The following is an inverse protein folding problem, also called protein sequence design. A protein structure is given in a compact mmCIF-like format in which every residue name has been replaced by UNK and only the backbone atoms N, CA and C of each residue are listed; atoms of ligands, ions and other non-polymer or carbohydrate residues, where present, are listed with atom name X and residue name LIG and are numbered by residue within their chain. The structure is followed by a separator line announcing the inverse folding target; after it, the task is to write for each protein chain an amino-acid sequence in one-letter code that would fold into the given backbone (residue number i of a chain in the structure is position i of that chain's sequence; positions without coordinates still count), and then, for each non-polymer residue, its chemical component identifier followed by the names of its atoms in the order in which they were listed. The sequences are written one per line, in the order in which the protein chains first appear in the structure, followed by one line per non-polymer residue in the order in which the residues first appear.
data_IF_261090065510
#
_entry.id   IF_261090065510
#
_cell.length_a   1.000
_cell.length_b   1.000
_cell.length_c   1.000
_cell.angle_alpha   90.00
_cell.angle_beta   90.00
_cell.angle_gamma   90.00
#
_symmetry.space_group_name_H-M   'P 1'
#
loop_
_entity.id
_entity.type
_entity.pdbx_description
1 polymer ?
#
# COMPACT_ATOMS: atom_id res chain seq x y z
N UNK A 1 -42.16 -62.38 23.82
CA UNK A 1 -41.87 -62.44 22.56
C UNK A 1 -42.37 -61.17 21.53
N UNK A 2 -40.89 -60.81 20.86
CA UNK A 2 -40.96 -59.08 20.39
C UNK A 2 -40.34 -57.98 21.33
N UNK A 3 -39.00 -57.34 21.39
CA UNK A 3 -38.35 -56.76 20.50
C UNK A 3 -39.13 -55.98 19.72
N UNK A 4 -38.83 -54.66 19.61
CA UNK A 4 -39.69 -53.80 18.50
C UNK A 4 -39.17 -52.31 18.90
N UNK A 5 -37.64 -52.21 18.40
CA UNK A 5 -37.08 -50.44 18.08
C UNK A 5 -37.65 -49.39 19.01
N UNK A 6 -37.14 -49.10 20.16
CA UNK A 6 -36.64 -47.51 20.46
C UNK A 6 -35.20 -47.26 20.04
N UNK A 7 -34.23 -47.36 19.05
CA UNK A 7 -33.21 -47.11 19.14
C UNK A 7 -32.97 -45.88 17.54
N UNK A 8 -33.84 -45.90 16.75
CA UNK A 8 -33.91 -44.87 16.03
C UNK A 8 -33.84 -43.18 16.03
N UNK A 9 -34.02 -43.34 16.97
CA UNK A 9 -34.19 -41.65 17.27
C UNK A 9 -33.08 -41.10 18.29
N UNK A 10 -32.57 -41.59 19.30
CA UNK A 10 -30.89 -41.68 19.85
C UNK A 10 -29.76 -41.56 19.03
N UNK A 11 -29.46 -42.44 17.95
CA UNK A 11 -28.31 -42.35 16.81
C UNK A 11 -28.40 -40.92 16.39
N UNK A 12 -29.47 -40.61 15.39
CA UNK A 12 -29.66 -38.96 15.00
C UNK A 12 -29.26 -38.13 15.82
N UNK A 13 -29.46 -37.60 16.84
CA UNK A 13 -28.64 -36.68 17.64
C UNK A 13 -27.29 -36.81 18.19
N UNK A 14 -26.85 -37.76 17.98
CA UNK A 14 -25.59 -38.33 18.78
C UNK A 14 -24.90 -38.28 17.68
N UNK A 15 -25.05 -38.44 16.01
CA UNK A 15 -24.20 -38.44 14.93
C UNK A 15 -24.16 -36.30 14.75
N UNK A 16 -24.86 -36.13 14.85
CA UNK A 16 -25.63 -34.87 14.75
C UNK A 16 -24.43 -34.08 15.75
N UNK A 17 -24.28 -34.53 17.04
CA UNK A 17 -23.12 -33.72 17.78
C UNK A 17 -21.72 -34.34 17.75
N UNK A 18 -21.34 -35.90 17.17
CA UNK A 18 -20.16 -35.84 16.96
C UNK A 18 -19.47 -35.19 15.33
N UNK A 19 -20.44 -34.68 14.64
CA UNK A 19 -19.76 -34.13 13.48
C UNK A 19 -19.45 -32.20 13.92
N UNK A 20 -19.52 -31.84 15.16
CA UNK A 20 -19.58 -30.32 15.24
C UNK A 20 -18.16 -30.52 16.40
N UNK A 21 -17.90 -31.66 16.11
CA UNK A 21 -16.46 -31.65 17.03
C UNK A 21 -15.00 -32.04 16.14
N UNK A 22 -15.47 -31.56 14.63
CA UNK A 22 -14.37 -31.62 14.03
C UNK A 22 -14.23 -30.58 13.26
N UNK A 23 -14.62 -29.72 13.87
CA UNK A 23 -14.33 -28.08 13.13
C UNK A 23 -13.52 -26.98 14.21
N UNK A 24 -12.94 -27.73 15.73
CA UNK A 24 -11.74 -27.62 15.88
C UNK A 24 -10.69 -28.05 15.21
N UNK A 25 -10.46 -27.26 14.04
CA UNK A 25 -8.58 -27.21 13.18
C UNK A 25 -8.57 -25.93 14.18
N UNK A 26 -8.36 -25.78 15.78
CA UNK A 26 -7.47 -25.39 16.03
C UNK A 26 -6.36 -24.40 15.31
N UNK A 27 -5.66 -22.98 15.12
CA UNK A 27 -4.89 -22.77 14.02
C UNK A 27 -3.20 -23.54 14.00
N UNK A 28 -3.57 -24.12 12.72
CA UNK A 28 -2.39 -24.75 12.31
C UNK A 28 -1.58 -24.20 11.91
N UNK A 29 -0.14 -24.22 12.99
CA UNK A 29 0.70 -23.09 12.84
C UNK A 29 1.05 -23.69 11.54
N UNK A 30 1.74 -22.69 10.23
CA UNK A 30 1.85 -23.32 9.02
C UNK A 30 3.02 -23.99 8.74
N UNK A 31 3.37 -25.18 8.94
CA UNK A 31 4.37 -26.08 8.69
C UNK A 31 5.21 -25.34 7.05
N UNK A 32 5.99 -24.77 6.68
CA UNK A 32 6.67 -24.66 6.07
C UNK A 32 7.34 -23.40 5.81
N UNK A 33 8.42 -23.04 4.99
CA UNK A 33 8.84 -21.59 4.67
C UNK A 33 7.72 -20.93 3.97
N UNK A 34 7.41 -19.57 4.88
CA UNK A 34 6.89 -18.53 4.31
C UNK A 34 6.42 -17.85 2.86
N UNK A 35 4.96 -17.01 2.57
CA UNK A 35 4.94 -17.31 1.49
C UNK A 35 5.61 -16.35 0.53
N UNK A 36 6.24 -16.77 -1.01
CA UNK A 36 6.78 -15.95 -2.05
C UNK A 36 5.96 -15.81 -3.20
N UNK A 37 6.76 -15.67 -3.98
CA UNK A 37 5.51 -15.77 -5.69
C UNK A 37 5.84 -17.36 -6.07
N UNK A 38 6.73 -18.55 -5.62
CA UNK A 38 6.89 -19.84 -5.90
C UNK A 38 5.58 -20.55 -5.19
N UNK A 39 4.91 -20.14 -4.29
CA UNK A 39 4.28 -21.11 -3.20
C UNK A 39 2.52 -19.93 -3.07
N UNK A 40 2.25 -19.78 -4.18
CA UNK A 40 0.99 -18.39 -3.92
C UNK A 40 -0.26 -19.50 -4.35
N UNK A 41 -0.67 -20.40 -5.00
CA UNK A 41 -1.61 -21.14 -5.38
C UNK A 41 -2.42 -21.57 -4.25
N UNK A 42 -3.82 -21.39 -4.51
CA UNK A 42 -4.80 -21.87 -3.64
C UNK A 42 -4.87 -20.63 -1.82
N UNK A 43 -3.98 -20.00 -2.51
CA UNK A 43 -3.84 -18.70 -0.94
C UNK A 43 -5.03 -17.59 -0.87
N UNK A 44 -5.14 -17.13 0.15
CA UNK A 44 -6.05 -15.95 0.41
C UNK A 44 -5.57 -14.82 0.70
N UNK A 45 -4.82 -13.68 -0.63
CA UNK A 45 -4.35 -12.50 -0.01
C UNK A 45 -5.24 -11.61 -0.12
N UNK A 46 -4.72 -11.05 0.91
CA UNK A 46 -4.99 -9.30 1.03
C UNK A 46 -4.91 -8.22 0.29
N UNK A 47 -5.62 -7.01 -0.24
CA UNK A 47 -4.96 -6.38 -0.03
C UNK A 47 -5.91 -5.07 -0.37
N UNK A 48 -5.06 -3.90 -0.62
CA UNK A 48 -6.59 -2.15 -0.39
C UNK A 48 -7.34 -2.35 -1.46
N UNK A 49 -8.39 -2.02 -1.68
CA UNK A 49 -9.36 -1.94 -2.57
C UNK A 49 -8.76 -0.83 -3.93
N UNK A 50 -8.78 -1.13 -5.17
CA UNK A 50 -8.14 -0.03 -6.19
C UNK A 50 -6.89 0.22 -6.05
N UNK A 51 -6.17 -0.28 -4.89
CA UNK A 51 -4.69 0.41 -4.79
C UNK A 51 -4.04 -0.86 -6.23
N UNK A 52 -2.75 -0.14 -6.01
CA UNK A 52 -2.16 -1.01 -6.90
C UNK A 52 -1.67 -2.32 -6.69
N UNK A 53 -1.65 -2.46 -5.32
CA UNK A 53 -1.40 -4.07 -5.43
C UNK A 53 -2.76 -4.74 -5.97
N UNK A 54 -3.99 -4.70 -5.58
CA UNK A 54 -5.57 -4.91 -6.30
C UNK A 54 -5.26 -5.37 -7.43
N UNK A 55 -4.71 -4.06 -8.54
CA UNK A 55 -4.99 -4.41 -9.61
C UNK A 55 -3.80 -5.08 -10.55
N UNK A 56 -2.54 -5.23 -9.75
CA UNK A 56 -1.08 -5.91 -10.06
C UNK A 56 -1.84 -7.47 -9.89
N UNK A 57 -2.31 -8.04 -8.33
CA UNK A 57 -2.61 -9.16 -8.36
C UNK A 57 -3.69 -9.96 -9.07
N UNK A 58 -4.49 -8.86 -9.15
CA UNK A 58 -5.97 -9.39 -10.66
C UNK A 58 -5.41 -9.67 -11.54
N UNK A 59 -4.25 -8.81 -12.17
CA UNK A 59 -4.04 -8.69 -13.63
C UNK A 59 -3.01 -10.07 -13.95
N UNK A 60 -2.00 -9.80 -12.67
CA UNK A 60 -0.47 -11.16 -13.11
C UNK A 60 -0.77 -12.44 -12.22
N UNK A 61 -1.74 -12.30 -11.36
CA UNK A 61 -1.98 -13.79 -10.60
C UNK A 61 -3.08 -14.31 -10.95
N UNK A 62 -2.80 -15.49 -11.26
CA UNK A 62 -3.68 -16.69 -11.23
C UNK A 62 -3.59 -17.78 -10.17
N UNK A 63 -4.74 -17.61 -9.77
CA UNK A 63 -5.52 -19.43 -8.94
C UNK A 63 -4.93 -18.82 -7.00
N UNK A 64 -4.60 -17.68 -7.02
CA UNK A 64 -5.26 -16.98 -5.38
C UNK A 64 -6.41 -16.34 -5.08
N UNK A 65 -6.88 -16.75 -4.09
CA UNK A 65 -8.09 -15.79 -3.39
C UNK A 65 -7.77 -14.05 -3.30
N UNK A 66 -8.47 -13.37 -4.15
CA UNK A 66 -7.82 -12.01 -3.50
C UNK A 66 -9.12 -11.35 -2.88
N UNK A 67 -8.64 -10.99 -1.20
CA UNK A 67 -10.01 -10.74 -0.45
C UNK A 67 -9.33 -9.04 -0.67
N UNK A 68 -10.30 -8.27 -0.62
CA UNK A 68 -10.36 -6.62 -0.63
C UNK A 68 -10.48 -5.84 0.70
N UNK A 69 -10.31 -4.72 1.06
CA UNK A 69 -10.27 -3.99 2.43
C UNK A 69 -10.78 -2.48 1.93
N UNK A 70 -11.36 -1.59 2.42
CA UNK A 70 -11.69 -0.43 2.92
C UNK A 70 -10.46 0.34 3.27
N UNK A 71 -10.32 -0.46 4.36
CA UNK A 71 -9.18 0.12 5.19
C UNK A 71 -7.84 -0.69 5.79
N UNK A 72 -6.90 -0.12 6.11
CA UNK A 72 -5.84 -0.75 6.63
C UNK A 72 -6.26 -1.64 7.95
N UNK A 73 -6.70 -1.00 8.95
CA UNK A 73 -7.47 -1.85 10.22
C UNK A 73 -8.08 -3.06 9.92
N UNK A 74 -8.33 -3.07 8.93
CA UNK A 74 -9.69 -4.54 8.80
C UNK A 74 -8.86 -5.43 8.36
N UNK A 75 -8.20 -5.35 7.19
CA UNK A 75 -6.99 -5.50 6.45
C UNK A 75 -5.91 -6.48 7.35
N UNK A 76 -5.43 -5.88 8.40
CA UNK A 76 -4.26 -6.22 9.24
C UNK A 76 -5.08 -7.07 10.13
N UNK A 77 -6.36 -6.87 11.34
CA UNK A 77 -7.06 -7.28 11.77
C UNK A 77 -6.98 -8.95 11.22
N UNK A 78 -7.63 -9.02 9.55
CA UNK A 78 -7.73 -10.47 9.19
C UNK A 78 -6.81 -11.23 8.80
N UNK A 79 -5.46 -10.24 8.66
CA UNK A 79 -3.94 -10.83 8.82
C UNK A 79 -3.86 -11.65 10.24
N UNK A 80 -3.95 -10.98 11.46
CA UNK A 80 -3.79 -11.46 12.38
C UNK A 80 -4.37 -12.65 13.15
N UNK A 81 -5.86 -12.23 13.15
CA UNK A 81 -6.55 -13.45 12.92
C UNK A 81 -6.88 -14.90 12.03
N UNK A 82 -5.57 -14.79 10.94
CA UNK A 82 -5.12 -16.00 10.15
C UNK A 82 -6.45 -16.24 9.30
N UNK A 83 -6.96 -15.08 8.80
CA UNK A 83 -7.94 -15.00 8.12
C UNK A 83 -7.46 -15.32 6.62
N UNK A 84 -6.21 -14.34 6.04
CA UNK A 84 -5.61 -13.87 5.09
C UNK A 84 -4.62 -15.36 5.24
N UNK A 85 -3.69 -15.62 4.02
CA UNK A 85 -2.10 -15.99 4.06
C UNK A 85 -1.01 -14.72 4.21
N UNK A 86 -1.46 -13.99 3.37
CA UNK A 86 -0.73 -12.80 3.28
C UNK A 86 -1.58 -11.70 3.18
N UNK A 87 -0.67 -10.44 3.04
CA UNK A 87 -1.38 -9.38 2.30
C UNK A 87 0.06 -8.83 1.33
N UNK A 88 -0.87 -8.29 0.11
CA UNK A 88 -0.04 -7.55 -0.71
C UNK A 88 0.23 -5.63 -0.68
N UNK A 89 1.14 -5.25 -0.21
CA UNK A 89 1.49 -3.72 -0.18
C UNK A 89 2.65 -3.27 -0.51
N UNK A 90 2.96 -2.06 -0.37
CA UNK A 90 4.25 -1.05 -1.54
C UNK A 90 4.75 -1.86 -0.20
N UNK A 91 6.38 -1.59 -0.60
CA UNK A 91 7.59 -1.73 0.70
C UNK A 91 7.62 -1.28 1.99
N UNK A 92 7.47 0.23 1.08
CA UNK A 92 7.55 1.45 2.31
C UNK A 92 6.47 1.27 3.37
N UNK A 93 5.24 1.30 2.91
CA UNK A 93 4.20 0.94 3.91
C UNK A 93 4.51 -0.17 4.88
N UNK A 94 5.06 -1.49 3.83
CA UNK A 94 5.28 -2.42 5.06
C UNK A 94 6.27 -2.27 5.88
N UNK A 95 7.30 -1.54 5.41
CA UNK A 95 7.71 -1.45 6.90
C UNK A 95 7.20 -0.56 7.96
N UNK A 96 6.63 0.02 7.91
CA UNK A 96 5.87 1.02 8.81
C UNK A 96 5.01 0.03 9.80
N UNK A 97 4.33 -0.95 8.43
CA UNK A 97 3.41 -2.12 9.33
C UNK A 97 4.03 -2.83 10.28
N UNK A 98 5.39 -3.51 9.80
CA UNK A 98 6.69 -4.41 10.39
C UNK A 98 7.04 -3.50 11.48
N UNK A 99 7.28 -2.39 11.27
CA UNK A 99 7.93 -1.58 12.48
C UNK A 99 7.37 -1.13 13.53
N UNK A 100 5.81 -0.90 13.90
CA UNK A 100 4.99 -0.98 14.71
C UNK A 100 3.94 -1.83 15.24
N UNK A 101 4.25 -3.40 14.52
CA UNK A 101 3.74 -4.55 14.96
C UNK A 101 4.54 -5.96 14.51
N UNK A 102 5.04 -6.12 15.25
CA UNK A 102 6.77 -6.98 15.49
C UNK A 102 5.99 -8.07 15.10
N UNK A 103 4.72 -8.99 14.93
CA UNK A 103 4.39 -9.97 14.33
C UNK A 103 4.19 -9.98 13.37
N UNK A 104 4.55 -8.84 12.21
CA UNK A 104 4.45 -9.03 10.51
C UNK A 104 5.62 -9.12 10.48
N UNK A 105 5.64 -9.97 9.29
CA UNK A 105 6.99 -10.09 8.64
C UNK A 105 6.81 -9.96 6.91
N UNK A 106 7.97 -9.07 6.26
CA UNK A 106 7.95 -9.29 5.06
C UNK A 106 8.97 -10.26 4.36
N UNK A 107 8.63 -11.01 3.84
CA UNK A 107 9.03 -11.99 3.01
C UNK A 107 9.25 -12.54 1.70
N UNK A 108 8.42 -12.02 0.92
CA UNK A 108 8.52 -12.20 -0.50
C UNK A 108 8.05 -11.04 -1.63
N UNK A 109 7.92 -11.42 -2.66
CA UNK A 109 7.94 -9.96 -3.40
C UNK A 109 6.72 -10.59 -5.05
N UNK A 110 5.83 -9.96 -4.83
CA UNK A 110 4.58 -9.76 -5.71
C UNK A 110 5.30 -9.22 -7.02
N UNK A 111 6.06 -7.90 -6.57
CA UNK A 111 6.26 -7.46 -7.97
C UNK A 111 7.48 -6.62 -7.46
N UNK A 112 8.37 -6.74 -7.96
CA UNK A 112 9.92 -5.73 -8.20
C UNK A 112 9.91 -4.47 -9.06
N UNK A 113 10.45 -3.35 -8.82
CA UNK A 113 10.27 -2.12 -9.55
C UNK A 113 9.42 -1.53 -9.98
N UNK A 114 8.10 -1.64 -9.54
CA UNK A 114 7.29 -1.10 -10.70
C UNK A 114 7.25 0.68 -10.50
N UNK A 115 7.33 0.97 -11.69
CA UNK A 115 6.71 2.66 -12.02
C UNK A 115 5.45 2.92 -10.96
N UNK A 116 5.76 4.05 -10.18
CA UNK A 116 4.44 5.04 -9.64
C UNK A 116 4.54 6.16 -10.16
N UNK A 117 3.77 7.20 -10.64
CA UNK A 117 3.17 8.21 -11.17
C UNK A 117 2.24 9.08 -10.51
N UNK A 118 2.65 10.41 -10.39
CA UNK A 118 1.42 11.52 -10.06
C UNK A 118 0.26 11.05 -11.13
N UNK A 119 -0.67 11.92 -10.24
CA UNK A 119 -1.98 12.40 -10.96
C UNK A 119 -2.03 13.74 -11.74
N UNK A 120 -2.12 14.43 -12.91
CA UNK A 120 -2.03 15.59 -13.37
C UNK A 120 -3.25 15.51 -13.90
N UNK A 121 -3.84 17.06 -13.83
CA UNK A 121 -4.76 17.75 -14.72
C UNK A 121 -4.39 18.01 -16.46
N UNK A 122 -5.28 16.59 -17.37
CA UNK A 122 -4.98 16.42 -18.79
C UNK A 122 -5.23 17.78 -19.12
N UNK A 123 -5.63 19.03 -18.77
CA UNK A 123 -6.23 20.49 -19.54
C UNK A 123 -5.46 21.26 -18.93
N UNK A 124 -4.06 20.92 -18.59
CA UNK A 124 -2.58 21.62 -18.08
C UNK A 124 -1.46 20.35 -18.53
N UNK A 125 -1.39 20.65 -19.81
CA UNK A 125 -0.05 19.80 -20.24
C UNK A 125 1.13 20.15 -20.06
N UNK A 126 1.33 21.61 -20.09
CA UNK A 126 2.12 22.18 -19.88
C UNK A 126 3.05 22.17 -18.84
N UNK A 127 2.41 22.06 -17.74
CA UNK A 127 2.71 21.82 -16.17
C UNK A 127 3.10 20.00 -16.01
N UNK A 128 2.17 18.83 -16.31
CA UNK A 128 3.14 17.76 -16.74
C UNK A 128 4.00 17.75 -17.59
N UNK A 129 4.42 18.65 -18.87
CA UNK A 129 5.70 18.43 -19.59
C UNK A 129 7.08 18.89 -18.48
N UNK A 130 6.82 20.11 -17.52
CA UNK A 130 7.56 20.75 -17.13
C UNK A 130 8.02 20.41 -15.89
N UNK A 131 7.20 19.35 -15.27
CA UNK A 131 6.95 18.19 -14.01
C UNK A 131 7.83 16.68 -14.87
N UNK A 132 8.00 16.33 -15.74
CA UNK A 132 8.19 15.55 -16.39
C UNK A 132 9.95 15.84 -16.83
N UNK A 133 9.95 16.89 -16.98
CA UNK A 133 11.06 17.58 -17.36
C UNK A 133 12.28 17.29 -15.86
N UNK A 134 11.53 18.42 -15.02
CA UNK A 134 12.17 18.14 -14.09
C UNK A 134 12.49 16.73 -13.27
N UNK A 135 11.10 15.88 -12.89
CA UNK A 135 11.86 14.51 -12.72
C UNK A 135 12.72 13.85 -13.26
N UNK A 136 12.85 13.38 -13.88
CA UNK A 136 13.98 13.19 -15.18
C UNK A 136 15.42 13.62 -14.40
N UNK A 137 15.49 14.71 -14.17
CA UNK A 137 16.72 15.57 -13.57
C UNK A 137 17.12 15.06 -11.93
N UNK A 138 15.63 15.16 -11.18
CA UNK A 138 15.87 15.29 -10.26
C UNK A 138 16.15 13.75 -9.75
N UNK A 139 15.64 12.79 -10.67
CA UNK A 139 16.12 11.50 -9.90
C UNK A 139 17.59 11.37 -9.89
N UNK A 140 18.82 11.95 -10.92
CA UNK A 140 20.10 11.77 -11.14
C UNK A 140 20.42 13.00 -9.71
N UNK A 141 19.58 12.97 -8.73
CA UNK A 141 20.21 13.73 -7.87
C UNK A 141 20.39 13.54 -6.76
N UNK A 142 21.59 13.75 -5.32
CA UNK A 142 22.07 13.15 -4.65
C UNK A 142 21.02 13.30 -3.40
N UNK A 143 19.93 14.24 -3.52
CA UNK A 143 18.76 14.71 -2.67
C UNK A 143 17.68 13.55 -3.25
N UNK A 144 17.60 13.02 -4.14
CA UNK A 144 16.56 12.21 -4.70
C UNK A 144 17.11 10.68 -3.94
N UNK A 145 18.52 10.57 -3.93
CA UNK A 145 18.86 9.31 -3.48
C UNK A 145 18.45 9.81 -1.81
N UNK A 146 19.01 10.26 -1.54
CA UNK A 146 18.52 10.40 -0.13
C UNK A 146 17.64 10.48 0.79
N UNK A 147 16.05 11.16 -0.06
CA UNK A 147 14.75 10.58 0.31
C UNK A 147 14.71 8.86 0.41
N UNK A 148 15.43 8.25 -0.84
CA UNK A 148 14.96 6.98 -0.93
C UNK A 148 15.91 5.99 -0.23
N UNK A 149 16.98 6.61 0.52
CA UNK A 149 18.14 5.93 1.47
C UNK A 149 17.08 6.29 3.09
N UNK A 150 16.66 7.11 2.96
CA UNK A 150 15.41 7.48 4.64
C UNK A 150 14.16 6.73 4.40
N UNK A 151 13.64 6.59 3.19
CA UNK A 151 12.18 5.68 3.25
C UNK A 151 13.15 4.35 3.51
N UNK A 152 13.90 3.63 2.73
CA UNK A 152 14.58 2.52 3.12
C UNK A 152 15.15 1.98 4.36
N UNK A 153 15.77 3.30 5.18
CA UNK A 153 15.99 3.13 6.48
C UNK A 153 14.86 3.34 7.42
N UNK A 154 12.95 3.53 7.24
CA UNK A 154 12.06 3.44 7.90
C UNK A 154 11.86 2.02 7.99
N UNK A 155 12.27 0.79 7.47
CA UNK A 155 12.27 -0.64 7.96
C UNK A 155 12.51 -0.56 9.40
N UNK A 156 13.27 0.30 9.84
CA UNK A 156 14.04 -0.23 11.24
C UNK A 156 13.63 0.81 12.27
N UNK A 157 13.80 2.19 12.11
CA UNK A 157 13.54 3.41 12.84
C UNK A 157 12.09 4.56 12.20
N UNK A 158 11.44 5.35 12.80
CA UNK A 158 10.16 6.05 12.19
C UNK A 158 10.91 6.82 10.81
N UNK A 159 10.31 7.40 9.99
CA UNK A 159 10.74 7.97 8.76
C UNK A 159 11.24 9.36 9.51
N UNK A 160 12.46 10.24 8.76
CA UNK A 160 12.87 11.45 8.94
C UNK A 160 12.99 12.29 7.87
N UNK A 161 11.73 12.70 8.29
CA UNK A 161 11.36 13.78 6.77
C UNK A 161 12.39 15.15 7.08
N UNK A 162 13.04 15.87 5.82
CA UNK A 162 14.04 17.15 6.11
C UNK A 162 12.87 18.15 5.20
N UNK A 163 12.90 19.01 6.10
CA UNK A 163 11.76 20.20 5.98
C UNK A 163 13.03 20.70 4.68
N UNK A 164 12.11 21.38 4.07
CA UNK A 164 12.49 22.36 2.54
C UNK A 164 11.93 23.84 3.03
N UNK A 165 12.91 24.99 2.66
CA UNK A 165 12.19 26.08 2.50
C UNK A 165 11.49 26.38 0.96
N UNK A 166 10.37 26.71 1.43
CA UNK A 166 9.35 27.25 0.46
C UNK A 166 9.05 28.62 -0.08
N UNK A 167 10.37 29.38 -0.32
CA UNK A 167 10.15 30.86 0.32
C UNK A 167 8.52 31.76 -1.39
N UNK A 168 8.38 30.97 -2.15
CA UNK A 168 7.54 30.98 -3.48
C UNK A 168 8.05 32.66 -4.12
N UNK A 169 8.88 32.21 -5.14
CA UNK A 169 9.76 33.49 -5.69
C UNK A 169 8.95 34.24 -6.92
N UNK A 170 8.41 33.35 -7.72
CA UNK A 170 7.44 33.98 -9.28
C UNK A 170 5.85 34.52 -8.49
N UNK A 171 5.48 34.18 -7.22
CA UNK A 171 4.37 34.99 -6.79
C UNK A 171 3.29 33.77 -7.29
N UNK A 172 3.68 32.55 -7.89
CA UNK A 172 2.78 31.27 -8.28
C UNK A 172 2.39 30.52 -7.06
N UNK A 173 1.24 30.07 -6.99
CA UNK A 173 1.21 28.84 -6.00
C UNK A 173 0.72 27.12 -6.83
N UNK A 174 1.39 26.72 -6.02
CA UNK A 174 1.40 25.44 -6.54
C UNK A 174 0.69 24.32 -5.27
N UNK A 175 -0.92 23.97 -5.77
CA UNK A 175 -1.86 23.70 -5.14
C UNK A 175 -1.52 22.10 -5.37
N UNK A 176 -1.48 21.41 -3.87
CA UNK A 176 -1.36 19.75 -4.22
C UNK A 176 -2.24 18.91 -3.51
N UNK A 177 -2.61 17.80 -3.48
CA UNK A 177 -3.49 17.25 -3.16
C UNK A 177 -2.55 16.37 -2.23
N UNK A 178 -2.78 16.01 -1.04
CA UNK A 178 -1.96 14.61 -0.39
C UNK A 178 -2.63 14.13 0.38
N UNK A 179 -2.29 12.61 1.01
CA UNK A 179 -2.63 11.74 1.97
C UNK A 179 -2.21 12.28 3.13
N UNK A 180 -2.67 12.59 4.86
CA UNK A 180 -2.10 12.64 5.72
C UNK A 180 -2.02 11.86 6.98
N UNK A 181 -2.21 10.48 6.12
CA UNK A 181 -1.92 9.33 7.43
C UNK A 181 -0.77 8.23 6.31
N UNK A 182 -0.08 8.27 5.40
CA UNK A 182 0.77 7.41 4.66
C UNK A 182 2.20 7.88 4.67
N UNK A 183 2.54 7.37 6.16
CA UNK A 183 4.13 7.74 6.46
C UNK A 183 4.69 6.12 5.95
N UNK A 184 6.14 6.38 5.18
CA UNK A 184 6.75 7.58 4.95
C UNK A 184 6.42 8.46 4.05
N UNK A 185 5.10 7.83 3.07
CA UNK A 185 5.21 8.92 1.87
C UNK A 185 4.63 10.20 2.20
N UNK A 186 3.77 10.37 2.54
CA UNK A 186 2.63 11.50 2.69
C UNK A 186 1.91 11.88 4.32
N UNK A 187 1.99 12.43 4.75
CA UNK A 187 1.24 12.60 6.48
C UNK A 187 1.70 14.16 6.58
N UNK A 188 0.73 13.94 7.58
CA UNK A 188 0.26 15.29 8.47
C UNK A 188 1.05 14.91 10.42
N UNK A 189 2.50 15.39 10.55
CA UNK A 189 2.54 15.77 12.01
C UNK A 189 1.86 16.34 12.67
N UNK A 190 1.19 15.62 13.68
CA UNK A 190 0.07 16.39 14.37
C UNK A 190 0.72 17.26 15.88
N UNK A 191 2.15 17.11 16.27
CA UNK A 191 2.80 17.77 17.02
C UNK A 191 3.04 18.96 16.60
N UNK A 192 3.57 19.04 14.90
CA UNK A 192 4.49 20.41 14.43
C UNK A 192 3.53 20.93 13.79
N UNK A 193 2.69 20.52 13.22
CA UNK A 193 1.49 20.82 11.62
C UNK A 193 1.67 20.88 10.67
N UNK A 194 2.86 20.37 10.88
CA UNK A 194 4.22 20.31 9.10
C UNK A 194 3.87 18.83 8.46
N UNK A 195 3.57 19.00 6.96
CA UNK A 195 3.69 18.28 6.09
C UNK A 195 5.11 17.12 5.84
N UNK A 196 4.97 16.22 5.96
CA UNK A 196 6.21 15.30 6.11
C UNK A 196 6.04 13.95 4.90
N UNK A 197 6.99 13.76 4.30
CA UNK A 197 7.09 12.24 4.02
C UNK A 197 7.77 12.65 2.86
N UNK A 198 8.29 11.28 1.88
CA UNK A 198 8.96 11.44 0.53
C UNK A 198 8.86 12.37 -0.44
N UNK A 199 7.07 12.52 -0.58
CA UNK A 199 6.21 12.78 -1.42
C UNK A 199 6.32 14.79 -1.49
N UNK A 200 6.14 14.84 -0.14
CA UNK A 200 6.22 16.13 0.20
C UNK A 200 7.50 16.95 0.00
N UNK A 201 8.63 16.09 0.43
CA UNK A 201 9.79 16.72 -0.04
C UNK A 201 10.12 16.80 -1.43
N UNK A 202 9.62 15.52 -2.41
CA UNK A 202 9.90 15.88 -3.60
C UNK A 202 9.17 16.58 -4.55
N UNK A 203 7.80 17.05 -4.08
CA UNK A 203 6.86 17.90 -4.99
C UNK A 203 7.80 19.23 -4.37
N UNK A 204 8.00 19.30 -3.01
CA UNK A 204 8.61 20.75 -2.43
C UNK A 204 9.67 21.23 -3.58
N UNK A 205 10.41 20.34 -3.88
CA UNK A 205 11.37 20.42 -4.58
C UNK A 205 11.05 21.29 -5.75
N UNK A 206 10.22 20.21 -6.26
CA UNK A 206 9.68 21.01 -8.06
C UNK A 206 9.10 22.04 -7.24
N UNK A 207 7.89 22.84 -6.82
CA UNK A 207 7.88 24.00 -6.89
C UNK A 207 8.75 24.92 -6.43
N UNK A 208 9.56 24.84 -5.90
CA UNK A 208 10.88 25.32 -5.69
C UNK A 208 11.39 25.88 -7.37
N UNK A 209 11.32 24.95 -8.33
CA UNK A 209 12.15 24.62 -9.24
C UNK A 209 11.54 25.81 -10.39
N UNK A 210 9.97 25.41 -9.93
CA UNK A 210 9.14 26.41 -10.94
C UNK A 210 8.94 27.99 -9.72
N UNK A 211 9.44 27.95 -9.18
CA UNK A 211 9.46 29.26 -8.31
C UNK A 211 7.87 29.26 -7.36
N UNK A 212 7.49 28.36 -7.64
CA UNK A 212 5.88 28.67 -7.04
C UNK A 212 6.26 28.25 -5.05
N UNK A 213 5.22 28.63 -4.66
CA UNK A 213 5.29 28.25 -3.27
C UNK A 213 4.12 26.89 -3.47
N UNK A 214 4.58 26.21 -2.49
CA UNK A 214 3.46 25.28 -2.72
C UNK A 214 2.32 24.97 -1.38
N UNK A 215 1.10 24.28 -1.74
CA UNK A 215 0.12 24.66 -0.87
C UNK A 215 -0.73 23.35 -0.87
N UNK A 216 -0.12 23.13 0.43
CA UNK A 216 -0.53 21.41 0.38
C UNK A 216 -2.62 20.77 0.95
N UNK A 217 -3.08 20.23 0.42
CA UNK A 217 -4.63 20.34 0.38
C UNK A 217 -4.94 18.77 0.64
N UNK A 218 -5.47 18.01 1.77
CA UNK A 218 -5.71 16.61 2.86
C UNK A 218 -6.67 15.89 1.94
N UNK A 219 -6.69 15.00 1.13
CA UNK A 219 -7.56 14.21 0.39
C UNK A 219 -8.36 13.39 1.01
N UNK A 220 -9.82 14.01 1.52
CA UNK A 220 -11.08 13.12 2.27
C UNK A 220 -11.55 12.08 1.39
N UNK A 221 -11.39 12.26 -0.17
CA UNK A 221 -11.59 10.81 -0.79
C UNK A 221 -10.83 10.64 -2.33
N UNK A 222 -10.79 9.64 -2.46
CA UNK A 222 -9.96 9.66 -4.09
C UNK A 222 -10.80 9.80 -5.29
N UNK A 223 -12.04 10.04 -4.93
CA UNK A 223 -13.00 10.13 -5.82
C UNK A 223 -13.00 11.59 -5.74
N UNK A 224 -13.14 12.17 -4.62
CA UNK A 224 -13.21 13.96 -5.08
C UNK A 224 -11.88 14.39 -4.90
N UNK A 225 -10.89 13.93 -4.84
CA UNK A 225 -9.48 14.20 -5.09
C UNK A 225 -9.05 14.09 -6.92
N UNK A 226 -9.98 13.20 -7.44
CA UNK A 226 -9.72 13.48 -9.19
C UNK A 226 -10.78 14.25 -9.64
N UNK A 227 -11.85 14.75 -8.83
CA UNK A 227 -12.81 15.56 -9.51
C UNK A 227 -12.53 17.19 -9.17
N UNK A 228 -11.11 16.94 -8.06
CA UNK A 228 -10.67 18.75 -7.42
C UNK A 228 -10.03 19.25 -8.59
N UNK A 229 -8.72 18.26 -9.12
CA UNK A 229 -7.94 17.87 -9.87
C UNK A 229 -8.50 17.99 -11.10
N UNK A 230 -9.25 17.29 -12.14
CA UNK A 230 -9.57 17.59 -13.50
C UNK A 230 -10.54 18.93 -13.44
N UNK A 231 -11.26 19.86 -12.04
CA UNK A 231 -11.41 21.04 -12.26
C UNK A 231 -10.43 21.88 -12.39
N UNK A 232 -9.07 22.19 -11.92
CA UNK A 232 -8.29 22.40 -11.78
C UNK A 232 -8.30 23.65 -10.25
N UNK A 233 -9.09 22.67 -9.24
CA UNK A 233 -9.16 22.82 -8.16
C UNK A 233 -7.81 22.82 -7.77
N UNK A 234 -7.49 21.15 -8.13
CA UNK A 234 -5.52 21.80 -7.09
C UNK A 234 -5.18 21.25 -8.32
N UNK A 235 -3.77 21.54 -8.79
CA UNK A 235 -2.60 21.37 -9.73
C UNK A 235 -2.21 20.21 -10.33
N UNK A 236 -1.73 19.39 -8.92
CA UNK A 236 -1.42 17.78 -8.73
C UNK A 236 -1.86 16.77 -7.70
N UNK A 237 -2.11 15.67 -8.02
CA UNK A 237 -2.66 15.06 -6.55
C UNK A 237 -1.27 13.44 -6.57
N UNK A 238 -1.17 13.80 -5.61
CA UNK A 238 0.18 13.37 -4.75
C UNK A 238 -0.36 12.35 -4.20
N UNK A 239 -0.42 11.54 -5.48
CA UNK A 239 -0.82 9.58 -4.63
C UNK A 239 -0.03 8.74 -5.41
N UNK A 240 1.05 8.61 -5.35
CA UNK A 240 1.77 7.92 -6.50
C UNK A 240 1.38 6.55 -6.79
N UNK A 241 0.72 5.72 -7.78
CA UNK A 241 0.02 5.06 -8.22
C UNK A 241 1.07 3.97 -9.66
N UNK A 242 0.93 2.97 -9.53
CA UNK A 242 1.50 2.14 -10.80
C UNK A 242 1.32 2.96 -11.80
N UNK A 243 2.14 2.95 -12.65
CA UNK A 243 1.75 3.56 -14.14
C UNK A 243 1.08 2.39 -14.95
N UNK A 244 0.79 1.18 -14.43
CA UNK A 244 -0.25 0.24 -15.18
C UNK A 244 -1.43 0.86 -15.33
N UNK A 245 -2.14 1.56 -14.21
CA UNK A 245 -3.55 2.41 -14.59
C UNK A 245 -3.46 2.97 -15.61
N UNK A 246 -2.42 3.93 -16.29
CA UNK A 246 -2.89 4.79 -16.82
C UNK A 246 -3.18 4.86 -17.90
N UNK A 247 -3.61 3.50 -18.98
CA UNK A 247 -4.40 3.36 -19.78
C UNK A 247 -5.81 3.23 -19.07
N UNK A 248 -5.96 2.74 -17.99
CA UNK A 248 -7.66 2.95 -18.43
C UNK A 248 -8.30 4.07 -17.16
N UNK A 249 -7.14 4.85 -16.48
CA UNK A 249 -7.61 6.15 -16.06
C UNK A 249 -7.61 7.17 -17.26
N UNK A 250 -6.60 7.18 -17.85
CA UNK A 250 -6.81 8.13 -19.24
C UNK A 250 -7.93 7.77 -20.43
N UNK A 251 -8.61 6.74 -20.55
CA UNK A 251 -9.89 6.52 -21.15
C UNK A 251 -11.02 7.52 -20.81
N UNK A 252 -10.82 7.65 -19.50
CA UNK A 252 -11.84 8.81 -18.90
C UNK A 252 -11.63 10.35 -19.19
N UNK A 253 -10.32 10.77 -19.17
CA UNK A 253 -10.12 11.80 -19.57
C UNK A 253 -10.07 13.10 -18.69
N UNK A 254 -10.02 12.39 -17.43
CA UNK A 254 -10.03 13.22 -16.34
C UNK A 254 -9.74 13.41 -15.36
N UNK A 255 -8.44 12.69 -15.75
CA UNK A 255 -6.84 12.41 -15.47
C UNK A 255 -5.81 12.39 -16.16
N UNK A 256 -4.71 12.29 -16.15
CA UNK A 256 -3.30 11.96 -17.05
C UNK A 256 -1.95 11.33 -15.72
N UNK A 257 -1.43 10.38 -16.33
CA UNK A 257 -0.23 10.25 -15.35
C UNK A 257 1.13 11.02 -15.40
N UNK A 258 1.74 11.65 -14.75
CA UNK A 258 3.25 11.98 -15.03
C UNK A 258 4.13 10.75 -15.83
N UNK A 259 5.28 11.19 -15.68
CA UNK A 259 6.20 10.14 -15.89
C UNK A 259 6.57 9.63 -14.46
N UNK A 260 6.91 8.48 -14.46
CA UNK A 260 7.37 7.55 -12.87
C UNK A 260 8.37 8.74 -12.02
N UNK A 261 7.96 8.67 -10.46
CA UNK A 261 8.25 9.63 -10.01
C UNK A 261 9.27 8.35 -8.87
N UNK A 262 8.55 7.51 -8.46
CA UNK A 262 9.82 6.52 -7.35
C UNK A 262 9.07 5.05 -8.45
N UNK A 263 9.95 3.97 -8.03
CA UNK A 263 10.19 2.75 -8.22
C UNK A 263 9.84 2.14 -6.87
N UNK A 264 9.16 1.10 -6.71
CA UNK A 264 8.47 0.38 -5.61
C UNK A 264 8.26 -0.99 -5.77
N UNK A 265 8.39 -1.68 -4.22
CA UNK A 265 8.12 -2.68 -4.68
C UNK A 265 6.78 -3.33 -4.28
N UNK A 266 5.89 -4.38 -4.68
CA UNK A 266 4.58 -4.47 -3.91
C UNK A 266 5.45 -5.75 -3.50
N UNK A 267 5.13 -6.23 -2.08
CA UNK A 267 5.76 -7.03 -0.94
C UNK A 267 4.63 -8.08 -0.78
N UNK A 268 5.32 -9.49 0.05
CA UNK A 268 4.42 -10.20 0.53
C UNK A 268 4.43 -10.03 2.02
N UNK A 269 3.51 -9.61 3.01
CA UNK A 269 3.53 -9.40 3.91
C UNK A 269 2.72 -10.73 4.86
N UNK A 270 3.29 -10.88 6.00
CA UNK A 270 2.72 -12.03 6.43
C UNK A 270 2.78 -11.99 7.85
N UNK A 271 1.43 -12.95 9.08
CA UNK A 271 1.90 -13.01 10.12
C UNK A 271 3.09 -13.94 10.53
N UNK A 272 4.11 -13.84 11.18
CA UNK A 272 5.12 -13.87 11.55
C UNK A 272 5.01 -15.19 12.70
N UNK A 273 3.84 -15.43 13.18
CA UNK A 273 3.43 -16.38 14.26
C UNK A 273 3.30 -18.14 13.60
N UNK A 274 2.27 -17.70 11.76
CA UNK A 274 2.31 -18.62 11.24
C UNK A 274 3.83 -19.63 10.93
N UNK A 275 4.35 -19.23 11.27
CA UNK A 275 6.11 -19.48 10.59
C UNK A 275 6.64 -19.15 11.58
N UNK A 276 6.98 -19.29 13.50
CA UNK A 276 7.86 -19.27 14.18
C UNK A 276 8.66 -20.22 14.54
N UNK A 277 8.50 -21.26 13.77
CA UNK A 277 9.65 -22.47 13.76
C UNK A 277 10.41 -22.17 12.61
N UNK A 278 10.29 -21.45 11.48
CA UNK A 278 11.37 -21.05 10.58
C UNK A 278 12.01 -19.61 10.97
N UNK A 279 11.17 -18.59 11.34
CA UNK A 279 12.00 -17.74 12.08
C UNK A 279 12.75 -17.66 13.35
N UNK A 280 12.86 -18.82 13.76
CA UNK A 280 13.36 -18.93 15.27
C UNK A 280 14.67 -19.86 14.78
N UNK A 281 14.82 -21.03 13.83
CA UNK A 281 15.43 -21.34 13.14
C UNK A 281 16.46 -20.55 12.52
N UNK A 282 16.29 -19.12 11.91
CA UNK A 282 17.37 -18.03 11.29
C UNK A 282 17.71 -17.63 12.38
N UNK A 283 17.43 -17.03 14.02
CA UNK A 283 17.88 -16.08 14.73
C UNK A 283 16.99 -15.12 14.29
N UNK A 284 15.92 -14.55 13.40
CA UNK A 284 15.34 -13.57 13.19
C UNK A 284 14.04 -13.58 14.54
N UNK A 285 14.14 -13.33 15.29
CA UNK A 285 13.38 -13.43 16.35
C UNK A 285 13.37 -12.11 17.50
#
# INVERSE_FOLDING_TARGET
MGIGKNHAKKISFALFFFMILFFFGGCLRKVGEPLDINNLQGKTIGCMLAYSSDYILTNDYDGIEVRRFDTYTDMMMALTFHQLDAVAMEMDESYVFCRLQPEFAIYGLFKEDEPFCYYMNPDTPELNETFNAFIREFRETEEYQDIRRRVEASAFEPYVSKAIDNPGTEGKTLTVSVFDGWEPVSYLDFETDEWEGSDIELITHFANAIGAKVEFEPIGSYTQAVVELSRGKVDIMVCPDSIRYKEDLEKANNVTMSEWVWKKDIVIMVNSADYEDYFAAKGEN
#
